data_IF_227797536185
#
_entry.id   IF_227797536185
#
_cell.length_a   1.000
_cell.length_b   1.000
_cell.length_c   1.000
_cell.angle_alpha   90.00
_cell.angle_beta   90.00
_cell.angle_gamma   90.00
#
_symmetry.space_group_name_H-M   'P 1'
#
loop_
_entity.id
_entity.type
_entity.pdbx_description
1 polymer ?
#
# COMPACT_ATOMS: atom_id res chain seq x y z
N UNK A 1 -1.55 -11.69 -7.08
CA UNK A 1 -1.27 -11.47 -5.29
C UNK A 1 -0.17 -11.47 -4.91
N UNK A 2 0.28 -10.38 -4.27
CA UNK A 2 1.91 -10.41 -3.75
C UNK A 2 2.00 -10.83 -2.49
N UNK A 3 3.43 -10.23 -2.04
CA UNK A 3 3.70 -10.58 -0.95
C UNK A 3 4.82 -9.69 -0.63
N UNK A 4 4.36 -8.62 0.96
CA UNK A 4 5.44 -7.69 1.00
C UNK A 4 5.55 -7.92 2.37
N UNK A 5 7.01 -7.49 2.57
CA UNK A 5 7.89 -6.80 4.00
C UNK A 5 7.06 -5.38 4.09
N UNK A 6 6.42 -5.14 5.16
CA UNK A 6 6.00 -3.62 5.51
C UNK A 6 6.80 -3.74 7.03
N UNK A 7 7.33 -2.38 7.47
CA UNK A 7 7.69 -1.55 8.41
C UNK A 7 6.79 -1.72 9.61
N UNK A 8 6.75 -1.53 10.95
CA UNK A 8 5.81 -1.47 12.15
C UNK A 8 5.32 -3.21 11.75
N UNK A 9 4.01 -2.89 12.68
CA UNK A 9 2.97 -4.04 12.84
C UNK A 9 1.73 -3.29 12.42
N UNK A 10 0.97 -4.10 11.55
CA UNK A 10 -0.04 -4.10 10.60
C UNK A 10 -1.47 -4.66 11.27
N UNK A 11 -2.13 -4.23 10.58
CA UNK A 11 -3.65 -4.48 11.59
C UNK A 11 -4.18 -6.53 10.56
N UNK A 12 -4.30 -7.26 11.59
CA UNK A 12 -4.65 -8.69 10.77
C UNK A 12 -4.67 -8.61 9.58
N UNK A 13 -5.56 -7.78 9.07
CA UNK A 13 -6.51 -7.76 7.88
C UNK A 13 -6.71 -6.05 7.59
N UNK A 14 -7.15 -6.39 6.05
CA UNK A 14 -7.43 -4.74 6.08
C UNK A 14 -7.75 -4.40 4.38
N UNK A 15 -8.13 -3.21 4.15
CA UNK A 15 -8.51 -2.34 2.77
C UNK A 15 -8.56 -1.01 3.01
N UNK A 16 -7.17 -0.80 1.79
CA UNK A 16 -6.74 -0.05 1.53
C UNK A 16 -7.70 0.58 0.16
N UNK A 17 -8.73 1.84 0.46
CA UNK A 17 -9.48 2.31 -0.50
C UNK A 17 -9.24 3.95 -0.84
N UNK A 18 -7.92 4.43 -1.53
CA UNK A 18 -7.59 5.77 -1.62
C UNK A 18 -6.95 5.97 -3.02
N UNK A 19 -7.56 7.02 -4.01
CA UNK A 19 -7.60 6.88 -5.00
C UNK A 19 -6.06 7.91 -5.61
N UNK A 20 -4.94 6.66 -6.40
CA UNK A 20 -3.61 7.04 -6.64
C UNK A 20 -3.29 7.96 -7.77
N UNK A 21 -3.07 9.38 -7.58
CA UNK A 21 -2.83 9.63 -9.17
C UNK A 21 -0.84 10.19 -8.60
N UNK A 22 -0.37 11.10 -10.29
CA UNK A 22 0.59 11.32 -9.90
C UNK A 22 0.53 12.22 -8.84
N UNK A 23 2.25 12.56 -7.96
CA UNK A 23 2.46 13.38 -6.84
C UNK A 23 1.97 14.90 -7.95
N UNK A 24 1.60 15.84 -7.46
CA UNK A 24 1.47 17.60 -8.08
C UNK A 24 2.80 17.87 -7.79
N UNK A 25 3.99 18.15 -6.48
CA UNK A 25 5.24 18.01 -6.76
C UNK A 25 6.19 17.79 -6.98
N UNK A 26 6.23 16.32 -7.20
CA UNK A 26 7.00 15.67 -7.53
C UNK A 26 6.71 14.53 -8.78
N UNK A 27 6.97 15.08 -10.17
CA UNK A 27 5.65 13.91 -10.95
C UNK A 27 6.16 12.17 -11.44
N UNK A 28 7.61 12.55 -11.27
CA UNK A 28 8.14 10.89 -11.09
C UNK A 28 7.76 10.02 -9.75
N UNK A 29 6.82 10.51 -8.63
CA UNK A 29 6.36 9.93 -7.66
C UNK A 29 4.86 9.54 -7.90
N UNK A 30 3.86 8.75 -7.14
CA UNK A 30 2.47 8.60 -6.93
C UNK A 30 2.51 8.90 -6.04
N UNK A 31 1.02 9.33 -5.38
CA UNK A 31 0.93 9.80 -3.84
C UNK A 31 -0.81 9.58 -3.91
N UNK A 32 -1.69 9.46 -3.04
CA UNK A 32 -3.07 9.55 -2.56
C UNK A 32 -3.21 10.72 -3.44
N UNK A 33 -4.58 11.41 -4.30
CA UNK A 33 -4.97 12.50 -4.93
C UNK A 33 -6.33 12.20 -4.87
N UNK A 34 -7.08 13.29 -4.19
CA UNK A 34 -8.38 13.09 -4.38
C UNK A 34 -9.09 13.94 -5.18
N UNK A 35 -8.23 14.72 -5.89
CA UNK A 35 -8.65 15.58 -7.02
C UNK A 35 -8.97 14.58 -8.00
N UNK A 36 -9.73 15.18 -9.20
CA UNK A 36 -9.69 14.02 -10.29
C UNK A 36 -9.24 13.76 -11.10
N UNK A 37 -7.58 13.79 -11.00
CA UNK A 37 -6.17 13.34 -11.57
C UNK A 37 -5.88 12.42 -10.94
N UNK A 38 -6.39 11.82 -9.42
CA UNK A 38 -6.50 10.79 -8.96
C UNK A 38 -8.03 9.33 -9.67
N UNK A 39 -7.10 8.64 -9.62
CA UNK A 39 -7.70 7.23 -10.26
C UNK A 39 -8.07 6.37 -9.04
N UNK A 40 -9.19 5.39 -9.05
CA UNK A 40 -9.71 4.95 -8.20
C UNK A 40 -9.18 3.51 -7.92
N UNK A 41 -8.17 3.37 -6.70
CA UNK A 41 -7.44 2.24 -7.12
C UNK A 41 -7.93 1.88 -5.07
N UNK A 42 -8.33 0.56 -5.12
CA UNK A 42 -8.39 -0.54 -4.33
C UNK A 42 -7.04 -1.82 -3.73
N UNK A 43 -6.82 -1.80 -2.88
CA UNK A 43 -5.71 -3.45 -2.13
C UNK A 43 -6.13 -3.84 -0.67
N UNK A 44 -6.85 -4.56 -0.67
CA UNK A 44 -7.00 -5.43 0.12
C UNK A 44 -6.27 -5.99 0.70
N UNK A 45 -5.46 -6.65 1.85
CA UNK A 45 -4.14 -6.88 2.74
C UNK A 45 -4.88 -7.94 3.75
N UNK A 46 -3.86 -9.13 4.23
CA UNK A 46 -3.82 -9.84 5.12
C UNK A 46 -2.81 -9.91 5.93
N UNK A 47 -1.99 -9.71 7.04
CA UNK A 47 -1.08 -9.93 8.33
C UNK A 47 -0.82 -11.17 7.93
N UNK A 48 0.52 -11.99 7.58
CA UNK A 48 0.78 -13.29 7.70
C UNK A 48 1.53 -13.38 8.66
N UNK A 49 2.13 -12.62 9.31
CA UNK A 49 3.41 -12.57 10.48
C UNK A 49 4.09 -11.40 10.51
N UNK A 50 4.15 -11.06 11.92
CA UNK A 50 5.19 -10.01 12.52
C UNK A 50 6.06 -10.62 13.46
N UNK A 51 7.80 -9.71 13.11
CA UNK A 51 8.56 -10.11 13.49
C UNK A 51 9.63 -8.80 14.12
N UNK A 52 10.33 -9.38 14.72
CA UNK A 52 11.30 -8.19 15.23
C UNK A 52 12.51 -7.84 14.40
N UNK A 53 12.71 -6.55 13.55
CA UNK A 53 13.72 -6.43 13.09
C UNK A 53 14.74 -5.34 13.79
N UNK A 54 15.70 -5.58 14.21
CA UNK A 54 16.74 -4.29 14.97
C UNK A 54 15.62 -4.03 16.33
N UNK A 55 15.55 -2.61 15.94
CA UNK A 55 15.05 -2.24 17.09
C UNK A 55 13.04 -1.70 16.77
N UNK A 56 13.00 -2.85 15.26
CA UNK A 56 11.42 -2.39 14.95
C UNK A 56 10.69 -3.68 14.86
N UNK A 57 9.40 -3.57 14.45
CA UNK A 57 8.78 -4.82 13.83
C UNK A 57 8.87 -4.76 12.43
N UNK A 58 8.84 -5.67 11.57
CA UNK A 58 8.37 -6.06 10.46
C UNK A 58 7.60 -7.22 10.31
N UNK A 59 5.92 -6.36 9.47
CA UNK A 59 4.75 -7.48 9.10
C UNK A 59 4.93 -7.82 7.63
N UNK A 60 4.87 -9.09 7.53
CA UNK A 60 4.74 -9.94 5.87
C UNK A 60 3.22 -10.09 5.85
N UNK A 61 2.59 -9.17 4.62
CA UNK A 61 1.71 -9.01 4.05
C UNK A 61 1.40 -9.51 2.77
N UNK A 62 -0.05 -10.08 2.59
CA UNK A 62 0.03 -10.62 1.56
C UNK A 62 -1.37 -9.46 0.99
N UNK A 63 -1.00 -8.92 -0.48
CA UNK A 63 -1.81 -8.19 -0.80
C UNK A 63 -2.42 -8.63 -2.04
N UNK A 64 -4.28 -8.26 -1.74
CA UNK A 64 -4.57 -8.45 -3.40
C UNK A 64 -5.15 -7.40 -3.81
N UNK A 65 -4.92 -7.03 -5.30
CA UNK A 65 -5.23 -6.48 -5.93
C UNK A 65 -6.87 -5.63 -6.81
N UNK A 66 -7.57 -5.00 -6.36
CA UNK A 66 -8.69 -5.26 -7.60
C UNK A 66 -8.60 -4.29 -8.75
N UNK A 67 -7.41 -3.30 -8.45
CA UNK A 67 -7.15 -2.41 -9.41
C UNK A 67 -5.62 -2.32 -9.64
N UNK A 68 -5.07 -2.16 -10.54
CA UNK A 68 -3.31 -1.85 -11.37
C UNK A 68 -3.04 -0.48 -11.44
N UNK A 69 -3.16 0.42 -10.40
CA UNK A 69 -2.52 1.90 -10.25
C UNK A 69 -0.46 1.61 -10.48
N UNK A 70 -0.02 2.58 -10.82
CA UNK A 70 1.46 2.59 -11.11
C UNK A 70 1.70 2.57 -9.10
N UNK A 71 2.35 1.60 -9.19
CA UNK A 71 3.21 1.79 -7.82
C UNK A 71 1.92 1.40 -6.49
N UNK A 72 0.76 1.09 -7.23
CA UNK A 72 0.02 0.91 -5.94
C UNK A 72 -0.06 0.13 -4.45
N UNK A 73 0.78 -0.74 -4.55
CA UNK A 73 1.14 -1.55 -3.49
C UNK A 73 2.21 -0.64 -2.42
N UNK A 74 2.98 0.65 -2.83
CA UNK A 74 3.82 1.16 -2.52
C UNK A 74 3.35 2.58 -2.30
N UNK A 75 2.46 3.17 -2.12
CA UNK A 75 1.86 4.48 -2.23
C UNK A 75 1.19 4.30 -0.93
#
# INVERSE_FOLDING_TARGET
TYLALVWGETPDDGTIDAPIGRDPRERTRMAIVHTNSGKPSRTHFETLGTVPLGRGKVSMVMCQLETGRTHQIRV
#
